data_IF_462169874515
#
_entry.id   IF_462169874515
#
_cell.length_a   1.000
_cell.length_b   1.000
_cell.length_c   1.000
_cell.angle_alpha   90.00
_cell.angle_beta   90.00
_cell.angle_gamma   90.00
#
_symmetry.space_group_name_H-M   'P 1'
#
loop_
_entity.id
_entity.type
_entity.pdbx_description
1 polymer ?
#
# COMPACT_ATOMS: atom_id res chain seq x y z
N UNK A 1 -13.21 -11.01 23.00
CA UNK A 1 -13.50 -10.85 21.21
C UNK A 1 -12.59 -12.03 20.69
N UNK A 2 -13.76 -11.97 19.57
CA UNK A 2 -13.19 -13.01 18.91
C UNK A 2 -12.00 -12.54 17.40
N UNK A 3 -11.19 -12.86 17.09
CA UNK A 3 -10.76 -12.59 15.64
C UNK A 3 -11.69 -11.96 14.70
N UNK A 4 -12.77 -12.49 14.72
CA UNK A 4 -14.22 -12.23 13.59
C UNK A 4 -14.62 -10.29 14.34
N UNK A 5 -14.95 -10.69 15.59
CA UNK A 5 -15.51 -9.28 15.97
C UNK A 5 -14.58 -8.43 15.44
N UNK A 6 -12.89 -8.58 16.25
CA UNK A 6 -11.99 -7.58 15.64
C UNK A 6 -12.19 -7.18 14.20
N UNK A 7 -12.25 -8.34 13.03
CA UNK A 7 -12.47 -8.05 11.72
C UNK A 7 -12.81 -7.05 11.14
N UNK A 8 -14.29 -7.32 12.15
CA UNK A 8 -15.76 -6.56 11.91
C UNK A 8 -15.49 -5.17 12.16
N UNK A 9 -14.88 -4.73 13.47
CA UNK A 9 -14.55 -3.60 13.55
C UNK A 9 -13.56 -2.62 12.86
N UNK A 10 -12.90 -3.32 12.12
CA UNK A 10 -11.65 -2.96 11.25
C UNK A 10 -12.37 -2.65 10.29
N UNK A 11 -12.61 -3.11 9.57
CA UNK A 11 -13.66 -3.35 8.25
C UNK A 11 -14.81 -1.45 8.00
N UNK A 12 -15.40 -1.84 9.21
CA UNK A 12 -16.62 -0.84 9.71
C UNK A 12 -15.98 0.22 9.49
N UNK A 13 -14.72 0.16 10.39
CA UNK A 13 -14.16 1.56 10.78
C UNK A 13 -13.14 2.15 9.14
N UNK A 14 -13.00 1.54 8.45
CA UNK A 14 -12.18 1.16 7.53
C UNK A 14 -13.22 1.33 6.00
N UNK A 15 -14.34 2.11 5.82
CA UNK A 15 -15.14 2.08 4.61
C UNK A 15 -15.41 0.48 4.11
N UNK A 16 -15.87 -0.72 5.05
CA UNK A 16 -16.44 -1.99 4.13
C UNK A 16 -14.39 -2.29 3.47
N UNK A 17 -13.50 -1.92 4.10
CA UNK A 17 -12.11 -2.36 4.51
C UNK A 17 -11.55 -1.54 2.71
N UNK A 18 -12.18 -0.72 2.24
CA UNK A 18 -11.72 -0.06 1.23
C UNK A 18 -10.64 1.13 1.66
N UNK A 19 -10.66 1.85 2.49
CA UNK A 19 -9.58 2.57 2.72
C UNK A 19 -8.65 1.90 3.52
N UNK A 20 -8.58 -0.04 3.67
CA UNK A 20 -6.91 -0.19 4.53
C UNK A 20 -5.94 -0.30 2.70
N UNK A 21 -4.74 -0.54 3.41
CA UNK A 21 -3.90 -1.09 1.86
C UNK A 21 -4.03 -2.55 1.83
N UNK A 22 -3.96 -2.74 0.46
CA UNK A 22 -3.94 -3.94 0.44
C UNK A 22 -3.58 -5.18 1.13
N UNK A 23 -2.46 -4.94 1.16
CA UNK A 23 -1.30 -5.80 2.76
C UNK A 23 -2.21 -6.24 3.97
N UNK A 24 -2.91 -4.75 4.42
CA UNK A 24 -3.89 -5.14 5.27
C UNK A 24 -4.84 -5.74 5.81
N UNK A 25 -5.42 -5.75 4.60
CA UNK A 25 -6.96 -6.10 3.88
C UNK A 25 -6.78 -7.58 4.25
N UNK A 26 -5.64 -8.21 3.50
CA UNK A 26 -5.30 -9.63 3.38
C UNK A 26 -5.32 -9.94 4.93
N UNK A 27 -4.62 -9.01 5.87
CA UNK A 27 -4.10 -9.15 7.33
C UNK A 27 -5.39 -9.81 7.95
N UNK A 28 -6.66 -8.96 7.52
CA UNK A 28 -7.59 -9.35 7.97
C UNK A 28 -8.51 -10.67 7.91
N UNK A 29 -7.84 -10.92 6.58
CA UNK A 29 -8.53 -11.85 5.75
C UNK A 29 -8.16 -13.40 6.98
N UNK A 30 -6.51 -13.31 6.83
CA UNK A 30 -6.29 -14.16 7.28
C UNK A 30 -6.40 -14.61 8.88
N UNK A 31 -6.72 -13.35 9.53
CA UNK A 31 -7.40 -13.32 11.23
C UNK A 31 -8.52 -13.92 10.62
N UNK A 32 -9.87 -13.92 9.97
CA UNK A 32 -10.48 -14.41 9.47
C UNK A 32 -10.76 -15.83 9.71
N UNK A 33 -10.14 -16.30 9.27
CA UNK A 33 -9.39 -17.88 8.11
C UNK A 33 -8.71 -19.01 9.41
N UNK A 34 -8.34 -17.85 10.67
CA UNK A 34 -7.61 -18.48 11.72
C UNK A 34 -5.94 -18.93 10.92
N UNK A 35 -5.48 -18.23 10.01
CA UNK A 35 -4.05 -18.67 9.06
C UNK A 35 -2.73 -17.50 9.77
N UNK A 36 -3.22 -17.12 10.70
CA UNK A 36 -2.31 -16.39 11.70
C UNK A 36 -1.18 -16.67 12.40
N UNK A 37 -0.20 -17.28 12.42
CA UNK A 37 0.95 -17.30 13.33
C UNK A 37 0.98 -16.03 14.38
N UNK A 38 2.04 -15.96 15.25
CA UNK A 38 2.57 -15.37 16.39
C UNK A 38 2.49 -14.13 15.75
N UNK A 39 3.81 -13.50 14.71
CA UNK A 39 4.25 -12.40 14.25
C UNK A 39 2.49 -11.93 13.72
N UNK A 40 1.89 -13.37 12.74
CA UNK A 40 0.82 -12.42 12.53
C UNK A 40 -0.66 -11.54 13.23
N UNK A 41 -0.65 -12.29 14.78
CA UNK A 41 -1.37 -12.02 15.58
C UNK A 41 -0.76 -10.76 16.40
N UNK A 42 0.03 -10.72 16.62
CA UNK A 42 0.76 -9.52 16.67
C UNK A 42 0.77 -7.99 15.73
N UNK A 43 0.88 -8.39 14.39
CA UNK A 43 0.30 -7.36 13.19
C UNK A 43 -1.00 -7.45 13.58
N UNK A 44 -1.78 -8.03 13.12
CA UNK A 44 -3.48 -8.16 13.64
C UNK A 44 -3.90 -7.19 14.57
N UNK A 45 -3.09 -7.05 15.59
CA UNK A 45 -3.49 -6.79 16.76
C UNK A 45 -3.01 -4.73 16.73
N UNK A 46 -1.77 -4.83 16.08
CA UNK A 46 -1.16 -3.21 15.69
C UNK A 46 -2.19 -2.88 14.37
N UNK A 47 -2.61 -3.65 13.73
CA UNK A 47 -3.66 -2.98 12.90
C UNK A 47 -4.66 -2.43 13.53
N UNK A 48 -5.33 -3.40 14.30
CA UNK A 48 -6.34 -2.78 15.40
C UNK A 48 -6.41 -1.62 15.88
N UNK A 49 -5.24 -1.59 16.20
CA UNK A 49 -4.55 -0.40 17.08
C UNK A 49 -4.86 1.23 16.40
N UNK A 50 -3.74 0.87 14.60
CA UNK A 50 -4.11 1.91 14.26
C UNK A 50 -5.00 2.39 13.58
N UNK A 51 -6.04 1.22 13.44
CA UNK A 51 -7.78 1.32 12.25
C UNK A 51 -8.48 2.49 13.71
N UNK A 52 -8.35 1.89 15.04
CA UNK A 52 -9.24 2.47 16.22
C UNK A 52 -8.84 3.54 16.67
N UNK A 53 -7.83 4.21 16.19
CA UNK A 53 -7.06 5.68 16.60
C UNK A 53 -8.33 6.76 16.49
N UNK A 54 -8.33 8.08 17.05
CA UNK A 54 -9.55 9.07 17.05
C UNK A 54 -9.37 9.85 15.80
N UNK A 55 -8.15 9.74 15.61
CA UNK A 55 -7.91 10.14 13.51
C UNK A 55 -8.01 9.38 12.50
N UNK A 56 -8.38 8.19 12.94
CA UNK A 56 -8.81 7.06 11.99
C UNK A 56 -7.36 6.40 11.49
N UNK A 57 -7.22 5.72 10.56
CA UNK A 57 -6.79 4.45 10.41
C UNK A 57 -5.56 5.20 9.36
N UNK A 58 -4.02 5.28 9.96
CA UNK A 58 -2.97 5.86 9.55
C UNK A 58 -2.41 4.61 8.22
N UNK A 59 -2.73 4.49 6.72
CA UNK A 59 -2.39 3.93 5.88
C UNK A 59 -0.92 3.93 5.65
N UNK A 60 -0.36 2.71 5.76
CA UNK A 60 1.31 2.60 5.49
C UNK A 60 1.61 2.96 3.97
N UNK A 61 3.05 3.47 3.88
CA UNK A 61 3.38 3.76 2.83
C UNK A 61 3.87 2.77 1.98
N UNK A 62 3.17 2.40 0.49
CA UNK A 62 3.85 1.80 -0.27
C UNK A 62 5.20 0.78 -0.27
N UNK A 63 5.47 -0.19 -0.53
CA UNK A 63 6.82 -0.35 -0.20
C UNK A 63 7.30 0.27 1.14
N UNK A 64 6.97 0.56 1.66
CA UNK A 64 7.72 1.44 3.06
C UNK A 64 8.09 3.31 2.06
N UNK A 65 7.77 3.77 0.66
CA UNK A 65 8.12 4.63 0.39
C UNK A 65 7.28 5.90 0.64
N UNK A 66 7.68 6.95 1.09
CA UNK A 66 6.98 8.32 1.13
C UNK A 66 5.97 8.61 0.32
N UNK A 67 4.67 9.03 0.72
CA UNK A 67 3.83 9.70 -0.45
C UNK A 67 3.41 8.58 -0.96
N UNK A 68 4.18 6.99 -1.55
CA UNK A 68 3.51 6.29 -2.29
C UNK A 68 2.52 5.47 -1.40
N UNK A 69 1.14 5.21 -2.05
CA UNK A 69 0.14 4.40 -1.91
C UNK A 69 -0.21 3.73 -3.06
N UNK A 70 -0.83 2.13 -2.60
CA UNK A 70 -1.27 1.69 -4.19
C UNK A 70 -2.72 0.88 -3.30
N UNK A 71 -3.54 0.63 -3.78
CA UNK A 71 -5.09 0.39 -3.82
C UNK A 71 -5.47 -0.57 -4.54
N UNK A 72 -6.49 -1.60 -3.90
CA UNK A 72 -6.88 -3.06 -4.25
C UNK A 72 -7.13 -3.36 -5.39
N UNK A 73 -7.32 -2.32 -6.83
CA UNK A 73 -6.99 -2.68 -7.86
C UNK A 73 -6.00 -2.34 -8.47
N UNK A 74 -4.96 -1.72 -7.86
CA UNK A 74 -3.65 -1.90 -8.64
C UNK A 74 -3.00 -0.62 -9.19
N UNK A 75 -3.90 0.43 -8.62
CA UNK A 75 -3.50 1.60 -8.97
C UNK A 75 -2.28 2.64 -7.66
N UNK A 76 -1.55 2.65 -8.10
CA UNK A 76 -0.77 3.37 -7.47
C UNK A 76 -0.18 5.28 -7.16
N UNK A 77 -0.13 5.57 -6.50
CA UNK A 77 -0.50 7.15 -6.10
C UNK A 77 0.76 7.60 -5.57
N UNK A 78 1.14 8.70 -5.98
CA UNK A 78 2.04 9.87 -5.37
C UNK A 78 1.28 11.14 -4.88
N UNK A 79 1.04 11.53 -3.52
CA UNK A 79 0.72 12.22 -2.88
C UNK A 79 -0.79 12.62 -3.28
N UNK A 80 -1.30 11.39 -3.55
CA UNK A 80 -2.90 11.14 -3.74
C UNK A 80 -3.35 11.28 -5.55
N UNK A 81 -2.24 11.37 -6.14
CA UNK A 81 -2.42 11.73 -7.45
C UNK A 81 -2.21 9.72 -8.17
N UNK A 82 -2.89 9.73 -9.01
CA UNK A 82 -2.60 8.38 -9.91
C UNK A 82 -1.69 8.39 -10.59
N UNK A 83 -0.50 7.75 -10.49
CA UNK A 83 0.89 7.46 -11.00
C UNK A 83 1.01 6.60 -12.31
N UNK A 84 0.90 5.58 -12.31
CA UNK A 84 0.84 4.46 -12.11
C UNK A 84 -0.51 3.14 -12.15
N UNK A 85 -0.32 1.72 -12.32
CA UNK A 85 -1.24 0.63 -11.81
C UNK A 85 -0.49 -0.59 -12.19
N UNK A 86 -0.18 -1.48 -11.01
CA UNK A 86 0.92 -2.41 -11.25
C UNK A 86 0.34 -3.57 -11.08
N UNK A 87 0.56 -4.71 -11.79
CA UNK A 87 -0.49 -5.85 -11.85
C UNK A 87 1.08 -7.02 -12.10
N UNK A 88 2.32 -6.72 -11.38
CA UNK A 88 2.85 -8.02 -11.04
C UNK A 88 2.72 -9.07 -10.53
N UNK A 89 3.14 -10.46 -11.12
CA UNK A 89 2.86 -11.72 -11.12
C UNK A 89 4.14 -12.88 -10.81
N UNK A 90 4.09 -13.98 -10.05
CA UNK A 90 5.03 -15.18 -10.35
C UNK A 90 6.21 -14.90 -9.28
N UNK A 91 7.03 -15.52 -9.53
CA UNK A 91 7.85 -16.27 -7.92
C UNK A 91 8.76 -15.02 -7.38
N UNK A 92 8.83 -14.04 -8.44
CA UNK A 92 9.46 -12.73 -8.31
C UNK A 92 8.90 -11.44 -8.09
N UNK A 93 7.26 -11.11 -7.89
CA UNK A 93 6.53 -10.47 -8.34
C UNK A 93 6.99 -9.25 -7.08
N UNK A 94 7.27 -9.57 -5.69
CA UNK A 94 7.19 -8.52 -4.81
C UNK A 94 8.50 -7.54 -4.71
N UNK A 95 9.47 -8.47 -5.72
CA UNK A 95 10.98 -7.38 -5.93
C UNK A 95 10.63 -6.69 -7.09
N UNK A 96 10.15 -7.24 -8.26
CA UNK A 96 9.94 -6.91 -9.48
C UNK A 96 8.80 -5.13 -8.76
N UNK A 97 8.23 -5.37 -8.12
CA UNK A 97 7.17 -4.67 -7.70
C UNK A 97 7.93 -3.40 -6.82
N UNK A 98 8.66 -3.97 -6.30
CA UNK A 98 9.68 -2.67 -5.20
C UNK A 98 10.52 -2.47 -5.91
N UNK A 99 11.32 -2.93 -6.84
CA UNK A 99 12.18 -1.96 -7.70
C UNK A 99 11.63 -0.94 -8.42
N UNK A 100 10.29 -1.61 -9.44
CA UNK A 100 9.74 -0.62 -9.95
C UNK A 100 8.68 0.70 -9.21
N UNK A 101 8.86 0.36 -7.66
CA UNK A 101 8.14 1.36 -6.82
C UNK A 101 9.44 2.57 -6.27
N UNK A 102 10.51 2.06 -6.28
CA UNK A 102 11.11 2.69 -6.18
C UNK A 102 11.74 3.40 -7.52
N UNK A 103 12.06 3.29 -8.42
CA UNK A 103 12.15 3.93 -9.67
C UNK A 103 10.59 4.66 -10.10
N UNK A 104 9.80 4.53 -9.95
CA UNK A 104 8.98 5.63 -9.83
C UNK A 104 9.09 6.82 -8.99
N UNK A 105 8.93 6.18 -7.92
CA UNK A 105 9.25 6.97 -6.45
C UNK A 105 10.30 8.43 -7.02
N UNK A 106 12.03 7.65 -7.37
CA UNK A 106 12.55 8.71 -8.66
C UNK A 106 12.17 9.88 -9.37
N UNK A 107 11.46 9.04 -10.05
CA UNK A 107 10.98 9.61 -11.16
C UNK A 107 9.62 11.00 -10.69
N UNK A 108 8.75 10.39 -9.77
CA UNK A 108 8.18 11.47 -9.71
C UNK A 108 8.66 12.69 -8.19
N UNK A 109 10.04 12.48 -8.10
CA UNK A 109 10.74 13.34 -7.16
C UNK A 109 11.45 14.25 -8.60
N UNK A 110 11.75 13.80 -9.65
CA UNK A 110 12.58 14.95 -10.47
C UNK A 110 11.92 15.45 -10.96
N UNK A 111 10.18 15.12 -11.40
CA UNK A 111 9.04 15.88 -11.69
C UNK A 111 9.09 16.74 -11.17
N UNK A 112 8.66 16.54 -9.85
CA UNK A 112 8.39 17.97 -8.61
C UNK A 112 9.53 18.46 -9.00
N UNK A 113 11.02 17.96 -8.45
CA UNK A 113 12.36 18.97 -8.34
C UNK A 113 12.32 20.29 -9.76
N UNK A 114 11.41 19.42 -10.78
CA UNK A 114 11.33 20.57 -12.62
C UNK A 114 10.32 21.54 -12.56
N UNK A 115 9.63 21.02 -10.96
CA UNK A 115 8.34 22.03 -11.27
C UNK A 115 6.84 21.44 -12.07
N UNK A 116 6.95 20.65 -12.61
CA UNK A 116 6.31 19.82 -12.94
C UNK A 116 5.15 19.20 -12.21
N UNK A 117 4.02 19.37 -12.76
CA UNK A 117 2.86 18.50 -12.41
C UNK A 117 3.13 16.85 -12.16
N UNK A 118 3.38 16.17 -11.50
CA UNK A 118 3.24 14.78 -11.06
C UNK A 118 2.09 13.94 -11.55
N UNK A 119 1.93 13.89 -12.64
CA UNK A 119 1.80 12.63 -13.55
C UNK A 119 1.91 12.06 -14.25
N UNK A 120 1.15 10.38 -14.74
CA UNK A 120 1.94 9.66 -15.61
C UNK A 120 2.72 9.85 -16.94
N UNK A 121 2.04 11.00 -17.97
CA UNK A 121 2.32 11.45 -18.98
C UNK A 121 3.37 12.60 -19.00
N UNK A 122 3.75 13.05 -17.35
CA UNK A 122 5.22 13.86 -17.12
C UNK A 122 5.88 12.89 -16.67
N UNK A 123 5.91 11.85 -15.94
CA UNK A 123 6.78 10.99 -15.53
C UNK A 123 7.42 10.04 -16.55
N UNK A 124 9.45 11.03 -17.02
CA UNK A 124 10.17 10.29 -17.27
C UNK A 124 11.27 8.92 -16.69
N UNK A 125 10.77 7.96 -17.48
CA UNK A 125 11.60 6.65 -17.20
C UNK A 125 12.87 6.76 -18.06
N UNK A 126 14.15 7.22 -17.94
CA UNK A 126 15.26 6.87 -18.13
C UNK A 126 16.17 5.63 -18.61
N UNK A 127 15.72 5.17 -19.75
CA UNK A 127 16.56 3.88 -19.90
C UNK A 127 17.78 3.92 -19.79
N UNK A 128 18.21 4.90 -19.12
CA UNK A 128 19.62 5.01 -18.89
C UNK A 128 20.48 4.66 -17.46
N UNK A 129 19.50 4.14 -16.79
CA UNK A 129 19.53 4.45 -15.13
C UNK A 129 19.62 2.34 -14.77
N UNK A 130 19.52 2.00 -16.22
CA UNK A 130 19.61 0.73 -16.00
C UNK A 130 20.95 -0.25 -16.84
N UNK A 131 22.02 0.44 -17.13
CA UNK A 131 23.44 0.07 -17.14
C UNK A 131 24.44 -0.67 -16.70
#
# INVERSE_FOLDING_TARGET
>A
MTATDQAIEIIRATNDGNGLAPRDLYLVQCAVNNDLNEAGLAAFAELRANVMKPEGYTRPWFMGIEHLTKDHNGYVYWKGHSVEHYSFHGPDAYEKERAAAEDLARACRVCEAEGKEVKFSNLVFSWEMVA
#
